data_IF_648320784938
#
_entry.id   IF_648320784938
#
_cell.length_a   1.000
_cell.length_b   1.000
_cell.length_c   1.000
_cell.angle_alpha   90.00
_cell.angle_beta   90.00
_cell.angle_gamma   90.00
#
_symmetry.space_group_name_H-M   'P 1'
#
loop_
_entity.id
_entity.type
_entity.pdbx_description
1 polymer ?
#
# COMPACT_ATOMS: atom_id res chain seq x y z
N UNK A 1 23.41 -23.02 22.63
CA UNK A 1 23.65 -22.74 21.32
C UNK A 1 22.63 -22.87 20.43
N UNK A 2 21.97 -22.35 19.81
CA UNK A 2 20.54 -22.42 18.69
C UNK A 2 21.35 -22.52 17.49
N UNK A 3 21.62 -23.47 16.79
CA UNK A 3 21.76 -23.39 15.29
C UNK A 3 20.79 -23.06 14.42
N UNK A 4 21.06 -22.15 13.72
CA UNK A 4 20.23 -21.75 12.13
C UNK A 4 21.15 -22.44 11.42
N UNK A 5 20.04 -23.13 10.70
CA UNK A 5 19.71 -23.35 8.89
C UNK A 5 19.05 -22.72 8.19
N UNK A 6 19.49 -22.62 6.96
CA UNK A 6 18.89 -21.65 6.34
C UNK A 6 18.64 -23.00 4.82
N UNK A 7 17.96 -23.00 4.14
CA UNK A 7 17.11 -23.79 3.22
C UNK A 7 16.71 -23.46 2.31
N UNK A 8 17.01 -23.96 0.90
CA UNK A 8 16.47 -23.34 -0.01
C UNK A 8 15.06 -23.61 -0.57
N UNK A 9 14.01 -23.38 -0.11
CA UNK A 9 12.81 -24.01 -0.63
C UNK A 9 12.34 -23.77 -2.50
N UNK A 10 11.95 -24.58 -2.83
CA UNK A 10 11.73 -24.58 -4.15
C UNK A 10 10.05 -24.13 -4.04
N UNK A 11 9.43 -23.43 -4.73
CA UNK A 11 7.82 -23.28 -4.53
C UNK A 11 7.46 -24.41 -5.55
N UNK A 12 6.84 -25.44 -5.53
CA UNK A 12 6.45 -26.28 -6.37
C UNK A 12 4.96 -25.72 -7.27
N UNK A 13 4.43 -25.19 -6.52
CA UNK A 13 3.18 -24.35 -7.59
C UNK A 13 3.73 -23.14 -7.21
N UNK A 14 4.09 -22.35 -8.48
CA UNK A 14 4.09 -21.14 -8.46
C UNK A 14 2.69 -20.44 -8.41
N UNK A 15 1.91 -19.98 -7.51
CA UNK A 15 0.76 -19.60 -7.50
C UNK A 15 0.21 -18.50 -8.28
N UNK A 16 -0.08 -18.49 -9.12
CA UNK A 16 -0.81 -17.33 -10.70
C UNK A 16 -2.01 -16.95 -9.23
N UNK A 17 -1.91 -17.17 -8.45
CA UNK A 17 -2.55 -16.33 -7.29
C UNK A 17 -1.97 -14.82 -6.88
N UNK A 18 -0.40 -15.55 -6.81
CA UNK A 18 0.21 -13.93 -6.38
C UNK A 18 0.21 -12.83 -7.22
N UNK A 19 0.21 -12.97 -8.56
CA UNK A 19 -0.16 -12.01 -9.14
C UNK A 19 -0.96 -10.91 -9.49
N UNK A 20 -2.00 -11.82 -9.43
CA UNK A 20 -3.88 -11.46 -9.00
C UNK A 20 -3.91 -10.72 -7.95
N UNK A 21 -2.97 -11.31 -6.81
CA UNK A 21 -2.83 -10.40 -5.67
C UNK A 21 -1.80 -9.12 -5.63
N UNK A 22 -1.00 -9.43 -6.45
CA UNK A 22 0.18 -7.86 -6.63
C UNK A 22 -0.99 -7.20 -7.27
N UNK A 23 -2.04 -7.22 -8.18
CA UNK A 23 -2.17 -6.67 -9.26
C UNK A 23 -3.53 -5.83 -8.63
N UNK A 24 -4.44 -6.63 -7.66
CA UNK A 24 -5.37 -6.53 -6.42
C UNK A 24 -4.98 -5.14 -5.17
N UNK A 25 -3.66 -5.66 -4.94
CA UNK A 25 -2.86 -4.70 -4.45
C UNK A 25 -2.52 -3.38 -4.79
N UNK A 26 -1.95 -3.70 -5.92
CA UNK A 26 -1.51 -1.98 -7.06
C UNK A 26 -2.68 -1.30 -7.12
N UNK A 27 -4.16 -2.03 -7.30
CA UNK A 27 -5.51 -1.30 -7.23
C UNK A 27 -5.76 -0.41 -6.21
N UNK A 28 -5.31 -1.36 -4.93
CA UNK A 28 -5.78 -0.82 -3.76
C UNK A 28 -4.85 0.25 -3.60
N UNK A 29 -3.41 0.54 -3.71
CA UNK A 29 -2.27 1.27 -3.51
C UNK A 29 -3.03 2.52 -4.09
N UNK A 30 -3.11 2.17 -5.05
CA UNK A 30 -3.41 3.73 -6.63
C UNK A 30 -4.84 4.09 -6.06
N UNK A 31 -5.97 3.56 -5.70
CA UNK A 31 -7.14 3.67 -5.19
C UNK A 31 -7.31 4.66 -3.50
N UNK A 32 -6.45 4.31 -2.91
CA UNK A 32 -5.90 4.94 -1.61
C UNK A 32 -5.59 5.77 -1.78
N UNK A 33 -4.22 6.46 -2.78
CA UNK A 33 -2.91 7.02 -3.62
C UNK A 33 -4.49 8.50 -3.67
N UNK A 34 -5.62 8.19 -4.66
CA UNK A 34 -6.40 8.84 -5.21
C UNK A 34 -7.17 9.58 -4.26
N UNK A 35 -7.46 8.61 -2.97
CA UNK A 35 -8.20 9.79 -2.02
C UNK A 35 -7.41 10.62 -0.86
N UNK A 36 -6.30 10.40 -1.07
CA UNK A 36 -5.29 10.87 0.23
C UNK A 36 -5.15 12.45 -0.95
N UNK A 37 -4.65 12.40 -2.16
CA UNK A 37 -4.62 13.20 -3.08
C UNK A 37 -5.36 14.26 -3.55
N UNK A 38 -7.20 14.06 -3.71
CA UNK A 38 -8.02 14.52 -3.82
C UNK A 38 -8.27 15.32 -2.37
N UNK A 39 -7.92 14.54 -1.13
CA UNK A 39 -7.85 15.27 0.26
C UNK A 39 -7.22 16.57 0.17
N UNK A 40 -5.98 16.77 -0.61
CA UNK A 40 -5.51 17.94 -1.05
C UNK A 40 -4.08 17.96 0.37
N UNK A 41 -4.19 17.24 1.31
CA UNK A 41 -3.16 17.15 2.59
C UNK A 41 -3.23 15.41 3.15
N UNK A 42 -2.13 15.76 3.90
CA UNK A 42 -1.94 14.26 4.38
C UNK A 42 -2.95 13.94 5.27
N UNK A 43 -2.99 12.43 5.65
CA UNK A 43 -4.34 11.75 6.31
C UNK A 43 -3.63 10.88 6.87
N UNK A 44 -4.10 11.03 8.37
CA UNK A 44 -3.37 9.89 9.13
C UNK A 44 -3.82 8.82 9.15
N UNK A 45 -3.03 7.38 8.91
CA UNK A 45 -2.87 6.18 8.61
C UNK A 45 -4.07 5.44 9.34
N UNK A 46 -4.52 6.24 10.52
CA UNK A 46 -5.73 5.28 11.09
C UNK A 46 -7.38 6.32 10.55
N UNK A 47 -7.18 7.40 9.90
CA UNK A 47 -8.63 7.96 9.61
C UNK A 47 -8.15 7.05 7.80
N UNK A 48 -7.73 6.99 7.37
CA UNK A 48 -7.17 6.89 6.09
C UNK A 48 -7.66 5.05 6.10
N UNK A 49 -7.33 4.90 6.89
CA UNK A 49 -8.01 2.88 7.37
C UNK A 49 -9.50 2.97 7.40
N UNK A 50 -10.26 4.19 8.08
CA UNK A 50 -11.20 3.75 7.99
C UNK A 50 -12.35 4.34 7.15
N UNK A 51 -11.51 4.77 5.83
CA UNK A 51 -12.08 5.45 5.12
C UNK A 51 -11.90 4.62 3.77
N UNK A 52 -10.63 3.86 3.69
CA UNK A 52 -10.59 2.87 2.34
C UNK A 52 -10.73 1.20 2.62
N UNK A 53 -11.06 1.00 4.57
CA UNK A 53 -10.75 -0.45 4.33
C UNK A 53 -12.38 -1.05 3.87
N UNK A 54 -13.73 -0.35 3.68
CA UNK A 54 -14.40 -0.79 3.52
C UNK A 54 -14.39 -1.28 1.81
N UNK A 55 -13.98 -0.48 0.82
CA UNK A 55 -13.48 -0.59 -0.46
C UNK A 55 -13.02 -1.40 -0.71
N UNK A 56 -11.55 -1.59 0.13
CA UNK A 56 -10.44 -2.53 -0.06
C UNK A 56 -10.79 -4.25 0.17
N UNK A 57 -11.53 -4.42 1.51
CA UNK A 57 -12.44 -5.77 1.59
C UNK A 57 -13.24 -5.95 0.61
N UNK A 58 -14.46 -4.99 0.41
CA UNK A 58 -15.84 -5.55 -0.25
C UNK A 58 -15.50 -5.52 -1.85
N UNK A 59 -14.78 -4.73 -2.27
CA UNK A 59 -14.60 -3.93 -3.85
C UNK A 59 -13.42 -4.79 -4.75
N UNK A 60 -12.09 -4.75 -3.77
CA UNK A 60 -11.27 -5.29 -4.31
C UNK A 60 -10.96 -6.64 -3.90
N UNK A 61 -11.63 -7.60 -3.20
CA UNK A 61 -11.43 -8.31 -2.23
C UNK A 61 -9.69 -9.01 -1.24
N UNK A 62 -9.02 -7.78 -1.11
CA UNK A 62 -7.98 -7.98 -0.25
C UNK A 62 -8.26 -8.71 0.68
N UNK A 63 -7.31 -9.48 1.38
CA UNK A 63 -7.06 -9.87 2.85
C UNK A 63 -6.65 -8.57 3.84
N UNK A 64 -7.56 -9.08 4.90
CA UNK A 64 -7.41 -8.13 6.33
C UNK A 64 -6.07 -7.38 6.24
N UNK A 65 -5.21 -8.04 6.18
CA UNK A 65 -3.82 -7.69 6.61
C UNK A 65 -3.20 -6.62 5.96
N UNK A 66 -3.43 -6.89 4.27
CA UNK A 66 -3.28 -6.33 3.13
C UNK A 66 -4.36 -4.95 3.09
N UNK A 67 -5.34 -5.39 3.41
CA UNK A 67 -6.02 -4.00 3.49
C UNK A 67 -5.90 -2.76 4.72
N UNK A 68 -5.35 -3.42 5.83
CA UNK A 68 -4.58 -2.36 6.81
C UNK A 68 -3.13 -2.09 6.69
N UNK A 69 -2.88 -2.81 5.27
CA UNK A 69 -1.31 -2.35 5.39
C UNK A 69 -1.03 -1.08 4.19
N UNK A 70 -1.79 -0.96 3.14
CA UNK A 70 -1.97 -0.26 2.35
C UNK A 70 -2.39 1.22 3.11
N UNK A 71 -3.56 1.66 3.46
CA UNK A 71 -3.70 2.62 3.61
C UNK A 71 -2.23 3.28 4.77
N UNK A 72 -1.42 2.85 5.55
CA UNK A 72 -0.17 2.96 6.49
C UNK A 72 1.01 3.05 5.52
N UNK A 73 1.36 2.84 4.40
CA UNK A 73 2.13 2.73 3.59
C UNK A 73 1.84 4.44 2.64
N UNK A 74 0.57 4.00 2.43
CA UNK A 74 0.45 5.60 1.45
C UNK A 74 0.43 6.66 2.36
N UNK A 75 -0.45 6.26 3.34
CA UNK A 75 0.00 7.68 3.85
C UNK A 75 1.48 7.81 4.85
N UNK A 76 2.34 7.04 4.61
CA UNK A 76 4.10 7.11 4.75
C UNK A 76 4.28 8.07 3.88
N UNK A 77 3.71 7.56 2.79
CA UNK A 77 4.39 8.00 1.41
C UNK A 77 3.93 9.50 0.91
N UNK A 78 3.19 10.45 0.98
CA UNK A 78 2.12 11.60 1.17
C UNK A 78 2.98 12.38 2.20
N UNK A 79 3.61 11.74 3.16
CA UNK A 79 4.04 12.17 4.95
C UNK A 79 5.33 13.02 3.97
N UNK A 80 5.87 11.97 3.27
CA UNK A 80 7.61 11.60 2.53
C UNK A 80 7.09 13.02 1.69
N UNK A 81 5.99 13.09 0.83
CA UNK A 81 6.17 14.15 -0.37
C UNK A 81 6.32 15.47 0.11
N UNK A 82 5.22 15.78 1.34
CA UNK A 82 5.22 16.98 2.28
C UNK A 82 6.69 17.50 2.86
N UNK A 83 7.29 16.94 3.29
CA UNK A 83 8.63 17.02 3.44
C UNK A 83 9.90 17.31 2.95
N UNK A 84 9.63 16.42 1.42
CA UNK A 84 10.55 16.40 0.46
C UNK A 84 9.88 18.26 0.12
N UNK A 85 8.55 18.36 0.02
CA UNK A 85 8.45 19.84 -0.78
C UNK A 85 8.34 20.78 0.20
N UNK A 86 8.94 20.82 1.23
CA UNK A 86 9.35 21.40 2.01
C UNK A 86 10.88 22.37 2.01
N UNK A 87 11.57 20.79 1.26
CA UNK A 87 13.09 21.06 0.76
C UNK A 87 13.48 21.77 -0.30
N UNK A 88 12.23 21.79 -1.35
CA UNK A 88 12.16 21.89 -2.54
C UNK A 88 12.56 20.37 -3.70
N UNK A 89 12.52 19.45 -3.26
CA UNK A 89 12.76 18.65 -3.89
C UNK A 89 11.57 17.69 -4.39
N UNK A 90 10.39 18.01 -3.82
CA UNK A 90 9.45 17.08 -4.64
C UNK A 90 7.87 18.41 -4.59
N UNK A 91 6.87 18.05 -4.83
CA UNK A 91 5.56 18.86 -4.24
C UNK A 91 4.56 17.84 -4.70
N UNK A 92 3.24 18.53 -4.33
CA UNK A 92 1.62 17.56 -3.80
C UNK A 92 1.73 17.12 -5.38
N UNK A 93 2.11 15.66 -5.41
CA UNK A 93 1.18 15.03 -6.16
C UNK A 93 0.62 13.68 -6.08
N UNK A 94 -0.15 13.11 -7.57
CA UNK A 94 -0.57 11.68 -7.18
C UNK A 94 0.72 10.74 -7.34
N UNK A 95 0.45 10.07 -6.26
CA UNK A 95 1.91 8.50 -6.42
C UNK A 95 0.64 7.55 -7.07
N UNK A 96 1.18 7.17 -8.00
CA UNK A 96 0.79 6.00 -9.34
C UNK A 96 2.19 4.73 -8.43
N UNK A 97 1.29 3.23 -8.55
CA UNK A 97 2.22 2.12 -8.01
C UNK A 97 1.95 1.43 -9.24
N UNK A 98 2.92 0.49 -9.60
CA UNK A 98 3.40 -0.23 -10.44
C UNK A 98 3.32 -1.77 -9.64
N UNK A 99 2.55 -2.50 -10.26
CA UNK A 99 2.87 -3.90 -9.49
C UNK A 99 4.15 -4.47 -10.06
#
# INVERSE_FOLDING_TARGET
>A
MESTKTIQLKILNPDFDLVETMQKYTKGMNYTSNIVFEHGRTIPAMKLQKMVYPYLRENIGLKSQVSCNIPRQVAGTYKTIVELAKIGMSYWQKVMYSP
#
